data_IF_392764649482
#
_entry.id   IF_392764649482
#
_cell.length_a   1.000
_cell.length_b   1.000
_cell.length_c   1.000
_cell.angle_alpha   90.00
_cell.angle_beta   90.00
_cell.angle_gamma   90.00
#
_symmetry.space_group_name_H-M   'P 1'
#
loop_
_entity.id
_entity.type
_entity.pdbx_description
1 polymer ?
#
# COMPACT_ATOMS: atom_id res chain seq x y z
N UNK A 1 -27.91 8.00 -16.30
CA UNK A 1 -27.11 6.85 -16.12
C UNK A 1 -27.10 6.93 -14.99
N UNK A 2 -26.90 5.41 -14.13
CA UNK A 2 -26.61 4.95 -13.16
C UNK A 2 -24.78 4.94 -12.97
N UNK A 3 -24.24 5.59 -11.93
CA UNK A 3 -22.86 5.11 -11.74
C UNK A 3 -22.50 3.61 -11.87
N UNK A 4 -21.65 3.21 -12.43
CA UNK A 4 -21.14 1.82 -12.76
C UNK A 4 -20.56 1.86 -11.55
N UNK A 5 -21.20 0.30 -10.81
CA UNK A 5 -20.73 0.15 -9.79
C UNK A 5 -19.28 -0.92 -10.21
N UNK A 6 -18.41 -0.88 -11.10
CA UNK A 6 -17.27 -1.16 -11.61
C UNK A 6 -16.50 -0.29 -10.56
N UNK A 7 -16.42 0.63 -10.72
CA UNK A 7 -15.46 1.59 -10.24
C UNK A 7 -15.41 1.39 -8.26
N UNK A 8 -16.08 1.14 -7.70
CA UNK A 8 -16.14 0.91 -6.13
C UNK A 8 -15.34 -0.72 -6.19
N UNK A 9 -16.22 -1.74 -6.85
CA UNK A 9 -15.39 -3.04 -6.78
C UNK A 9 -13.45 -2.75 -7.20
N UNK A 10 -13.42 -1.95 -8.39
CA UNK A 10 -11.76 -2.12 -9.16
C UNK A 10 -11.63 -1.55 -8.30
N UNK A 11 -11.53 -0.24 -7.44
CA UNK A 11 -11.17 0.45 -5.92
C UNK A 11 -10.79 -0.32 -4.65
N UNK A 12 -11.73 -1.62 -4.43
CA UNK A 12 -11.42 -2.29 -3.12
C UNK A 12 -10.46 -3.22 -3.70
N UNK A 13 -10.77 -4.04 -4.88
CA UNK A 13 -9.32 -4.54 -5.52
C UNK A 13 -8.21 -4.23 -5.28
N UNK A 14 -8.35 -3.09 -6.25
CA UNK A 14 -7.07 -2.30 -5.95
C UNK A 14 -6.07 -1.88 -4.21
N UNK A 15 -6.79 -1.44 -4.01
CA UNK A 15 -6.29 -0.89 -2.37
C UNK A 15 -6.06 -2.33 -1.56
N UNK A 16 -6.71 -3.67 -1.51
CA UNK A 16 -6.58 -5.06 -1.39
C UNK A 16 -5.13 -5.41 -1.45
N UNK A 17 -4.89 -5.32 -3.40
CA UNK A 17 -3.69 -5.89 -3.69
C UNK A 17 -2.65 -4.82 -2.84
N UNK A 18 -3.03 -3.32 -2.97
CA UNK A 18 -1.99 -2.90 -2.29
C UNK A 18 -1.57 -2.87 -0.80
N UNK A 19 -2.56 -3.32 -0.12
CA UNK A 19 -2.12 -3.79 1.21
C UNK A 19 -1.30 -5.21 1.16
N UNK A 20 -1.95 -5.94 0.32
CA UNK A 20 -1.11 -7.59 0.00
C UNK A 20 0.14 -7.22 -0.26
N UNK A 21 0.51 -5.95 -1.34
CA UNK A 21 1.93 -6.16 -1.99
C UNK A 21 3.04 -5.47 -0.62
N UNK A 22 2.09 -4.55 -0.06
CA UNK A 22 2.63 -4.20 1.69
C UNK A 22 3.08 -5.45 2.65
N UNK A 23 2.23 -6.01 3.15
CA UNK A 23 2.35 -7.10 3.52
C UNK A 23 3.23 -8.33 3.18
N UNK A 24 3.35 -8.02 1.43
CA UNK A 24 4.15 -9.41 1.00
C UNK A 24 5.63 -9.70 1.50
N UNK A 25 6.67 -8.61 1.77
CA UNK A 25 7.61 -8.42 2.38
C UNK A 25 7.58 -8.68 4.57
N UNK A 26 6.39 -9.44 4.75
CA UNK A 26 6.38 -9.90 5.86
C UNK A 26 5.52 -11.57 6.31
N UNK A 27 5.28 -12.16 5.22
CA UNK A 27 5.05 -13.48 5.15
C UNK A 27 5.99 -14.45 5.33
N UNK A 28 6.47 -15.33 6.05
CA UNK A 28 7.42 -16.07 6.23
C UNK A 28 6.81 -17.44 5.88
N UNK A 29 6.46 -18.21 5.00
CA UNK A 29 6.06 -19.24 4.64
C UNK A 29 7.03 -20.66 5.39
N UNK A 30 7.78 -20.20 6.32
CA UNK A 30 8.67 -21.12 6.87
C UNK A 30 7.93 -21.90 8.35
N UNK A 31 6.85 -21.29 8.91
CA UNK A 31 6.57 -21.91 9.54
C UNK A 31 5.09 -22.60 9.07
N UNK A 32 4.72 -22.91 7.54
CA UNK A 32 4.47 -23.76 7.10
C UNK A 32 5.26 -25.21 6.11
N UNK A 33 6.67 -25.18 6.87
CA UNK A 33 7.65 -25.95 5.80
C UNK A 33 7.88 -25.89 4.50
N UNK A 34 8.02 -24.67 3.94
CA UNK A 34 8.39 -24.05 2.64
C UNK A 34 9.35 -23.16 2.90
N UNK A 35 10.64 -23.34 2.66
CA UNK A 35 12.08 -22.86 2.93
C UNK A 35 11.28 -20.86 1.81
N UNK A 36 10.38 -20.74 1.83
CA UNK A 36 9.84 -19.22 0.87
C UNK A 36 9.80 -18.22 2.31
N UNK A 37 10.70 -17.54 2.57
CA UNK A 37 10.78 -16.58 3.39
C UNK A 37 10.58 -15.18 2.51
N UNK A 38 9.33 -14.69 1.88
CA UNK A 38 9.46 -13.48 1.37
C UNK A 38 9.44 -12.45 2.68
N UNK A 39 10.75 -12.12 3.15
CA UNK A 39 11.10 -11.21 3.49
C UNK A 39 11.23 -9.93 2.92
N UNK A 40 11.03 -8.41 3.22
CA UNK A 40 11.12 -7.13 2.52
C UNK A 40 12.77 -7.01 1.95
N UNK A 41 13.52 -8.17 1.78
CA UNK A 41 15.15 -8.15 1.32
C UNK A 41 14.96 -8.90 -0.20
N UNK A 42 13.89 -9.57 -0.30
CA UNK A 42 14.45 -10.65 -1.63
C UNK A 42 14.51 -11.71 -1.30
N UNK A 43 14.50 -12.31 -1.96
CA UNK A 43 15.35 -13.80 -1.54
C UNK A 43 16.80 -13.96 -1.08
N UNK A 44 16.99 -12.98 0.03
CA UNK A 44 18.44 -12.86 0.44
C UNK A 44 18.84 -13.98 1.35
N UNK A 45 20.36 -14.43 1.83
CA UNK A 45 20.50 -15.48 2.66
C UNK A 45 20.45 -14.91 3.67
N UNK A 46 19.94 -16.15 4.77
CA UNK A 46 18.97 -16.28 5.72
C UNK A 46 19.42 -15.42 7.26
N UNK A 47 20.35 -14.21 7.18
CA UNK A 47 20.72 -13.79 8.81
C UNK A 47 19.93 -12.97 9.07
N UNK A 48 19.60 -12.12 8.35
CA UNK A 48 18.91 -10.93 8.44
C UNK A 48 17.11 -11.12 8.89
N UNK A 49 16.39 -11.90 8.28
CA UNK A 49 15.42 -12.59 8.59
C UNK A 49 15.11 -13.31 9.89
N UNK A 50 16.47 -13.79 10.59
CA UNK A 50 15.63 -14.43 11.84
C UNK A 50 16.08 -13.27 13.04
N UNK A 51 15.99 -12.13 12.77
CA UNK A 51 16.71 -10.87 13.63
C UNK A 51 15.11 -10.54 13.80
N UNK A 52 13.83 -11.21 13.55
CA UNK A 52 12.68 -10.37 14.25
C UNK A 52 12.63 -9.17 13.91
N UNK A 53 13.26 -8.52 12.74
CA UNK A 53 12.91 -7.05 12.85
C UNK A 53 12.16 -6.66 11.85
N UNK A 54 10.82 -6.52 12.11
CA UNK A 54 9.80 -5.46 11.97
C UNK A 54 10.11 -4.05 10.91
N UNK A 55 9.98 -3.52 9.91
CA UNK A 55 9.49 -2.28 9.24
C UNK A 55 9.68 -1.42 10.02
N UNK A 56 10.17 -0.05 9.99
CA UNK A 56 9.42 1.35 10.83
C UNK A 56 7.94 1.51 10.19
N UNK A 57 7.37 2.07 11.02
CA UNK A 57 5.92 2.33 11.23
C UNK A 57 5.35 3.32 9.57
N UNK A 58 6.22 3.44 9.03
CA UNK A 58 5.77 4.32 7.22
C UNK A 58 5.26 3.43 6.71
N UNK A 59 5.56 1.76 6.24
CA UNK A 59 4.88 1.09 5.63
C UNK A 59 3.18 0.90 5.89
N UNK A 60 2.74 1.19 7.07
CA UNK A 60 1.54 1.67 7.53
C UNK A 60 0.82 2.26 6.57
N UNK A 61 1.76 3.60 6.45
CA UNK A 61 1.21 4.79 5.81
C UNK A 61 0.03 4.33 4.48
N UNK A 62 1.04 3.25 3.58
CA UNK A 62 0.39 2.65 2.07
C UNK A 62 -1.11 2.44 2.54
N UNK A 63 -0.49 1.11 4.33
CA UNK A 63 -2.00 0.29 4.46
C UNK A 63 -3.07 1.14 4.67
N UNK A 64 -3.05 2.58 5.82
CA UNK A 64 -4.09 3.38 6.12
C UNK A 64 -4.39 4.09 4.79
N UNK A 65 -3.50 4.41 3.92
CA UNK A 65 -4.48 4.95 2.51
C UNK A 65 -5.67 3.79 1.53
N UNK A 66 -4.65 2.65 1.82
CA UNK A 66 -5.83 1.95 0.79
C UNK A 66 -6.96 1.60 1.97
N UNK A 67 -7.03 1.63 3.19
CA UNK A 67 -8.24 1.25 4.06
C UNK A 67 -8.96 2.54 3.82
N UNK A 68 -8.80 3.61 3.69
CA UNK A 68 -9.61 4.77 3.37
C UNK A 68 -10.00 5.07 2.16
N UNK A 69 -9.65 4.52 1.11
CA UNK A 69 -9.63 4.27 -0.51
C UNK A 69 -10.61 3.04 -0.36
N UNK A 70 -10.57 2.58 0.34
CA UNK A 70 -11.83 0.81 0.53
C UNK A 70 -12.96 1.28 1.07
N UNK A 71 -12.79 2.23 2.42
CA UNK A 71 -13.91 2.93 2.91
C UNK A 71 -14.59 3.95 2.13
N UNK A 72 -14.37 4.37 1.58
CA UNK A 72 -14.40 5.53 0.36
C UNK A 72 -15.64 4.58 -0.97
N UNK A 73 -14.99 3.54 -1.49
CA UNK A 73 -15.57 2.64 -2.17
C UNK A 73 -16.46 2.17 -1.70
N UNK A 74 -16.61 1.65 -0.37
CA UNK A 74 -17.84 1.08 0.39
C UNK A 74 -18.93 1.70 0.60
N UNK A 75 -18.41 3.01 0.85
CA UNK A 75 -19.65 3.86 0.89
C UNK A 75 -20.22 4.10 -0.19
N UNK A 76 -19.60 4.62 -1.16
CA UNK A 76 -20.47 4.46 -2.99
C UNK A 76 -21.13 3.36 -3.30
N UNK A 77 -21.05 2.11 -2.78
CA UNK A 77 -21.86 0.89 -2.69
C UNK A 77 -23.63 1.08 -2.15
N UNK A 78 -23.15 2.34 -1.45
CA UNK A 78 -24.65 2.46 -0.37
C UNK A 78 -25.59 2.96 -1.64
N UNK A 79 -26.80 2.10 -0.92
CA UNK A 79 -28.48 2.30 -2.26
C UNK A 79 -28.96 3.62 -1.57
N UNK A 80 -28.41 4.70 -0.66
CA UNK A 80 -29.36 5.70 -0.42
C UNK A 80 -28.61 7.05 -0.94
N UNK A 81 -30.09 7.69 -1.74
CA UNK A 81 -29.32 8.84 -2.11
C UNK A 81 -28.56 10.00 -1.61
N UNK A 82 -29.21 10.14 -0.01
CA UNK A 82 -28.09 11.02 0.88
C UNK A 82 -26.85 10.59 0.94
N UNK A 83 -26.32 9.38 0.71
CA UNK A 83 -24.95 8.94 0.90
C UNK A 83 -24.25 9.55 -0.83
N UNK A 84 -24.91 9.83 -1.57
CA UNK A 84 -23.97 11.02 -3.08
C UNK A 84 -22.80 11.45 -2.34
N UNK A 85 -23.42 12.81 -1.63
CA UNK A 85 -22.32 13.81 -1.50
C UNK A 85 -21.38 13.76 -0.55
N UNK A 86 -21.75 12.91 0.56
CA UNK A 86 -20.62 11.71 1.16
C UNK A 86 -19.99 11.06 0.45
N UNK A 87 -20.20 10.37 -0.41
CA UNK A 87 -19.15 9.21 -1.30
C UNK A 87 -18.33 10.05 -2.07
N UNK A 88 -18.85 11.14 -2.69
CA UNK A 88 -18.14 12.15 -3.34
C UNK A 88 -16.79 12.42 -2.61
N UNK A 89 -17.31 13.02 -1.67
CA UNK A 89 -16.03 13.60 -0.97
C UNK A 89 -15.29 12.63 -0.02
N UNK A 90 -15.74 10.96 0.08
CA UNK A 90 -14.83 10.03 0.48
C UNK A 90 -13.91 10.26 -0.48
N UNK A 91 -14.47 9.93 -1.78
CA UNK A 91 -13.89 9.13 -2.30
C UNK A 91 -12.34 10.40 -2.86
N UNK A 92 -12.84 11.52 -2.81
CA UNK A 92 -11.85 12.68 -3.23
C UNK A 92 -10.83 12.78 -2.05
N UNK A 93 -11.20 12.78 -0.90
CA UNK A 93 -9.86 12.33 -0.14
C UNK A 93 -9.55 10.90 0.29
N UNK A 94 -9.72 9.82 -0.38
CA UNK A 94 -9.17 8.49 -0.90
C UNK A 94 -8.34 9.00 -2.27
N UNK A 95 -8.48 9.63 -3.18
CA UNK A 95 -7.92 9.63 -3.97
C UNK A 95 -6.57 10.59 -3.66
N UNK A 96 -6.66 11.65 -2.90
CA UNK A 96 -5.57 12.53 -2.59
C UNK A 96 -4.62 11.43 -1.48
N UNK A 97 -5.20 10.97 -0.67
CA UNK A 97 -4.40 9.70 0.45
C UNK A 97 -3.57 9.01 0.05
N UNK A 98 -4.52 8.11 -1.62
CA UNK A 98 -3.55 7.13 -1.97
C UNK A 98 -2.69 8.41 -2.74
N UNK A 99 -2.57 9.15 -3.35
CA UNK A 99 -1.26 9.78 -4.17
C UNK A 99 -0.38 9.62 -3.09
N UNK A 100 -0.57 10.35 -1.78
CA UNK A 100 -0.06 11.06 -0.47
C UNK A 100 1.07 9.10 -0.41
N UNK A 101 0.07 8.28 -0.34
CA UNK A 101 0.73 7.13 -0.12
C UNK A 101 1.24 6.31 -1.33
N UNK A 102 1.35 6.98 -2.29
CA UNK A 102 2.60 6.27 -4.00
C UNK A 102 3.77 6.85 -3.39
N UNK A 103 4.00 7.86 -2.32
CA UNK A 103 4.85 8.73 -2.34
C UNK A 103 5.75 8.05 -1.08
N UNK A 104 5.07 6.80 -0.32
CA UNK A 104 5.69 6.31 0.29
C UNK A 104 6.35 5.12 -0.55
N UNK A 105 6.32 4.61 -1.04
CA UNK A 105 7.24 3.55 -2.57
C UNK A 105 8.38 4.09 -2.83
N UNK A 106 7.93 5.38 -3.55
CA UNK A 106 8.68 6.53 -3.96
C UNK A 106 10.21 6.59 -3.58
N UNK A 107 10.00 7.32 -2.28
CA UNK A 107 10.95 7.44 -1.19
C UNK A 107 11.48 6.40 -0.92
N UNK A 108 11.18 5.02 -0.49
CA UNK A 108 12.01 4.21 -0.47
C UNK A 108 12.53 3.46 -1.54
N UNK A 109 12.58 3.94 -2.97
CA UNK A 109 12.72 3.45 -4.09
C UNK A 109 14.40 4.53 -4.15
N UNK A 110 14.45 6.04 -3.50
CA UNK A 110 15.24 7.01 -3.57
C UNK A 110 16.29 6.88 -2.33
N UNK A 111 15.97 6.70 -1.25
CA UNK A 111 16.35 6.52 0.12
C UNK A 111 16.07 5.65 0.86
N UNK A 112 16.45 4.14 0.68
CA UNK A 112 15.85 2.93 1.22
C UNK A 112 16.24 3.19 2.72
N UNK A 113 17.27 3.41 3.22
CA UNK A 113 17.09 3.81 4.59
C UNK A 113 16.14 4.58 5.24
N UNK A 114 15.40 5.15 4.60
CA UNK A 114 14.09 5.90 4.94
C UNK A 114 12.75 4.47 5.32
N UNK A 115 13.49 3.62 4.80
CA UNK A 115 12.15 2.58 5.56
C UNK A 115 12.52 1.89 6.75
N UNK A 116 13.84 1.45 7.15
CA UNK A 116 14.27 1.05 8.05
C UNK A 116 14.80 2.44 9.36
N UNK A 117 14.32 3.52 9.15
CA UNK A 117 14.85 4.32 9.93
C UNK A 117 16.49 4.20 10.64
N UNK A 118 15.96 4.23 11.90
CA UNK A 118 17.46 4.09 12.96
C UNK A 118 17.80 2.75 13.19
N UNK A 119 16.73 1.82 12.78
CA UNK A 119 17.27 0.53 13.09
C UNK A 119 18.35 0.22 13.14
N UNK A 120 18.78 -0.13 11.89
CA UNK A 120 20.09 -0.71 11.37
C UNK A 120 21.50 0.38 12.15
N UNK A 121 21.06 1.17 12.52
CA UNK A 121 21.88 1.93 13.75
C UNK A 121 21.82 1.32 15.31
N UNK A 122 20.58 1.12 15.72
CA UNK A 122 20.28 -0.01 16.98
C UNK A 122 20.52 -1.15 16.91
N UNK A 123 20.72 -1.86 15.96
CA UNK A 123 21.44 -3.24 16.13
C UNK A 123 22.99 -2.94 15.72
N UNK A 124 23.82 -1.98 15.55
CA UNK A 124 25.08 -1.98 15.11
C UNK A 124 25.86 -2.13 14.45
N UNK A 125 24.74 -2.28 13.07
CA UNK A 125 24.86 -2.96 11.65
C UNK A 125 24.57 -1.76 10.39
N UNK A 126 25.27 -0.45 10.50
CA UNK A 126 24.75 0.80 10.03
C UNK A 126 24.72 0.12 8.11
N UNK A 127 25.87 -0.42 7.90
CA UNK A 127 26.04 -0.71 6.40
C UNK A 127 24.54 -2.14 5.91
N UNK A 128 23.64 -2.95 6.74
CA UNK A 128 22.85 -3.73 6.22
C UNK A 128 21.77 -2.91 5.64
N UNK A 129 21.63 -1.04 5.68
CA UNK A 129 20.24 -0.76 5.42
C UNK A 129 20.92 -0.41 4.56
N UNK A 130 21.63 -0.73 3.13
CA UNK A 130 21.85 -0.32 2.11
C UNK A 130 21.85 -1.78 1.34
N UNK A 131 21.76 -3.23 1.91
CA UNK A 131 21.45 -4.29 1.26
C UNK A 131 19.97 -4.96 1.60
N UNK A 132 19.27 -4.17 2.96
CA UNK A 132 18.24 -4.22 3.09
C UNK A 132 17.03 -3.52 2.71
N UNK A 133 17.23 -3.02 1.55
CA UNK A 133 16.33 -2.51 0.46
C UNK A 133 15.19 -3.63 0.00
N UNK A 134 13.94 -2.98 -0.06
CA UNK A 134 12.32 -3.36 -0.47
C UNK A 134 13.08 -3.84 -2.07
N UNK A 135 13.07 -4.88 -2.61
CA UNK A 135 13.01 -5.03 -4.45
C UNK A 135 11.98 -3.84 -4.82
N UNK A 136 13.13 -3.74 -5.72
CA UNK A 136 12.19 -2.65 -6.79
C UNK A 136 10.80 -3.09 -8.15
N UNK A 137 10.89 -4.63 -7.89
CA UNK A 137 9.90 -5.44 -8.56
C UNK A 137 8.68 -5.53 -7.48
N UNK A 138 8.64 -5.28 -6.47
CA UNK A 138 7.78 -4.67 -5.78
C UNK A 138 7.33 -3.14 -5.54
N UNK A 139 8.29 -2.79 -5.11
CA UNK A 139 7.99 -1.17 -5.15
C UNK A 139 7.47 -0.43 -6.78
N UNK A 140 7.98 -0.98 -7.71
CA UNK A 140 7.09 -0.35 -8.67
C UNK A 140 5.58 -0.65 -8.61
N UNK A 141 5.25 -1.79 -8.86
CA UNK A 141 4.05 -2.41 -8.69
C UNK A 141 3.23 -1.65 -7.58
N UNK A 142 3.50 -1.66 -6.40
CA UNK A 142 2.70 -0.95 -5.47
C UNK A 142 2.20 0.55 -5.58
N UNK A 143 3.36 1.30 -6.01
CA UNK A 143 2.93 2.46 -6.63
C UNK A 143 2.01 2.70 -7.44
N UNK A 144 2.06 1.52 -8.91
CA UNK A 144 0.94 1.44 -9.64
C UNK A 144 0.16 1.49 -9.13
N UNK A 145 -0.09 0.62 -8.44
CA UNK A 145 -1.29 0.36 -7.68
C UNK A 145 -2.20 1.44 -7.01
N UNK A 146 -1.20 1.75 -6.12
CA UNK A 146 -2.10 2.76 -5.18
C UNK A 146 -2.50 4.45 -6.37
N UNK A 147 -1.86 4.57 -7.32
CA UNK A 147 -1.80 5.55 -8.32
C UNK A 147 -2.83 4.85 -9.03
N UNK A 148 -3.28 3.70 -9.30
CA UNK A 148 -4.51 3.13 -10.08
C UNK A 148 -5.80 3.48 -8.88
N UNK A 149 -5.60 3.23 -7.78
CA UNK A 149 -6.04 3.14 -6.54
C UNK A 149 -6.99 5.13 -6.59
N UNK A 150 -5.65 5.82 -6.73
CA UNK A 150 -6.15 6.98 -6.61
C UNK A 150 -7.06 7.45 -8.05
N UNK A 151 -6.66 7.11 -9.15
CA UNK A 151 -7.39 7.45 -10.11
C UNK A 151 -9.11 7.02 -10.14
N UNK A 152 -9.38 5.65 -9.58
CA UNK A 152 -10.69 4.72 -9.78
C UNK A 152 -11.16 5.70 -8.57
N UNK A 153 -10.73 6.41 -7.63
CA UNK A 153 -11.20 6.67 -6.57
C UNK A 153 -11.78 8.24 -7.36
N UNK A 154 -10.67 9.07 -7.59
CA UNK A 154 -10.62 10.36 -8.32
C UNK A 154 -11.93 10.34 -9.32
N UNK A 155 -12.17 9.17 -10.62
CA UNK A 155 -13.41 9.37 -11.24
C UNK A 155 -14.56 9.37 -10.96
N UNK A 156 -14.04 8.55 -9.15
CA UNK A 156 -15.63 7.91 -8.28
C UNK A 156 -16.30 9.49 -8.28
N UNK A 157 -15.11 10.37 -7.97
CA UNK A 157 -15.78 11.88 -6.72
C UNK A 157 -16.12 13.05 -7.92
N UNK A 158 -16.23 12.99 -9.49
CA UNK A 158 -16.62 13.93 -10.10
C UNK A 158 -18.56 13.59 -10.32
N UNK A 159 -18.33 15.00 -10.17
CA UNK A 159 -20.21 14.79 -10.50
C UNK A 159 -20.51 14.21 -11.99
N UNK A 160 -21.41 13.67 -11.73
CA UNK A 160 -21.93 12.84 -13.06
C UNK A 160 -22.83 14.42 -13.92
N UNK A 161 -22.30 14.34 -15.48
CA UNK A 161 -22.76 15.40 -16.03
C UNK A 161 -23.96 14.85 -16.57
N UNK A 162 -25.08 15.70 -15.86
CA UNK A 162 -26.52 15.37 -16.01
C UNK A 162 -26.84 15.83 -17.28
#
# INVERSE_FOLDING_TARGET
MQPSRLFPFATIVAAATAIALTALPWTTLKSLGLDLSWNGFGMGDSEVADLGVGPAGRGWLVVAAAVVAMLAALISLMPAPSARPLSRLANAIGAVVCILGAAVPVAVMIWPGWYFGDLPEQLGAPDLAEFAAPSKAILIPLTLVMLLTAALCGYSSRPGTE
#
